data_IF_234689658610
#
_entry.id   IF_234689658610
#
_cell.length_a   1.000
_cell.length_b   1.000
_cell.length_c   1.000
_cell.angle_alpha   90.00
_cell.angle_beta   90.00
_cell.angle_gamma   90.00
#
_symmetry.space_group_name_H-M   'P 1'
#
loop_
_entity.id
_entity.type
_entity.pdbx_description
1 polymer ?
#
# COMPACT_ATOMS: atom_id res chain seq x y z
N UNK A 1 11.71 -23.68 -24.32
CA UNK A 1 11.42 -22.44 -23.23
C UNK A 1 12.02 -22.56 -21.83
N UNK A 2 12.91 -21.99 -21.18
CA UNK A 2 12.88 -22.69 -19.96
C UNK A 2 11.72 -21.84 -18.87
N UNK A 3 11.01 -22.44 -18.34
CA UNK A 3 9.50 -22.31 -18.00
C UNK A 3 10.15 -21.41 -16.34
N UNK A 4 10.25 -20.22 -16.28
CA UNK A 4 11.00 -20.05 -14.90
C UNK A 4 10.06 -19.63 -13.98
N UNK A 5 10.24 -19.96 -12.60
CA UNK A 5 9.37 -20.06 -11.80
C UNK A 5 9.35 -18.62 -10.70
N UNK A 6 8.82 -17.52 -10.88
CA UNK A 6 8.74 -16.19 -10.37
C UNK A 6 8.59 -16.13 -8.97
N UNK A 7 8.83 -15.07 -8.60
CA UNK A 7 8.54 -15.09 -7.49
C UNK A 7 7.20 -14.37 -6.93
N UNK A 8 6.07 -15.21 -6.17
CA UNK A 8 5.18 -14.40 -5.76
C UNK A 8 4.18 -13.01 -5.10
N UNK A 9 5.79 -12.63 -4.52
CA UNK A 9 5.92 -11.38 -4.06
C UNK A 9 6.22 -10.21 -4.77
N UNK A 10 7.65 -10.33 -5.66
CA UNK A 10 7.84 -9.47 -6.33
C UNK A 10 7.30 -9.69 -8.06
N UNK A 11 6.98 -10.93 -8.19
CA UNK A 11 6.80 -11.51 -9.89
C UNK A 11 7.68 -11.58 -10.25
N UNK A 12 8.93 -11.25 -10.19
CA UNK A 12 10.73 -11.44 -10.65
C UNK A 12 10.62 -13.09 -10.94
N UNK A 13 10.85 -13.30 -12.10
CA UNK A 13 11.84 -14.52 -12.14
C UNK A 13 13.22 -14.62 -12.77
N UNK A 14 14.07 -14.82 -12.45
CA UNK A 14 15.70 -15.29 -13.20
C UNK A 14 16.08 -16.65 -12.73
N UNK A 15 16.86 -17.17 -13.16
CA UNK A 15 17.84 -18.04 -12.86
C UNK A 15 17.69 -18.74 -11.78
N UNK A 16 18.82 -17.25 -11.19
CA UNK A 16 18.94 -17.68 -9.66
C UNK A 16 17.63 -18.14 -9.03
N UNK A 17 16.86 -17.19 -8.85
CA UNK A 17 15.06 -17.82 -7.95
C UNK A 17 15.12 -19.03 -8.64
N UNK A 18 14.65 -19.34 -9.81
CA UNK A 18 14.45 -20.71 -9.88
C UNK A 18 15.09 -21.75 -9.04
N UNK A 19 16.67 -21.75 -9.02
CA UNK A 19 17.47 -22.62 -7.83
C UNK A 19 17.02 -22.88 -6.86
N UNK A 20 16.55 -21.81 -6.65
CA UNK A 20 16.29 -21.60 -5.05
C UNK A 20 14.50 -22.36 -4.80
N UNK A 21 13.53 -22.20 -5.91
CA UNK A 21 12.59 -22.45 -5.92
C UNK A 21 11.53 -23.42 -5.50
N UNK A 22 12.22 -24.68 -5.92
CA UNK A 22 11.93 -25.88 -4.62
C UNK A 22 11.50 -26.08 -3.11
N UNK A 23 13.57 -25.17 -2.73
CA UNK A 23 13.13 -25.38 -1.43
C UNK A 23 12.21 -24.46 -0.69
N UNK A 24 12.01 -23.27 -1.51
CA UNK A 24 11.28 -22.00 -1.09
C UNK A 24 9.67 -22.85 -0.86
N UNK A 25 9.18 -23.46 -1.90
CA UNK A 25 8.04 -23.95 -2.11
C UNK A 25 8.10 -25.12 -1.11
N UNK A 26 8.77 -25.89 -0.79
CA UNK A 26 8.91 -26.67 0.75
C UNK A 26 8.75 -26.02 1.61
N UNK A 27 9.68 -25.12 1.79
CA UNK A 27 9.52 -24.06 3.18
C UNK A 27 7.72 -23.57 3.20
N UNK A 28 7.44 -22.60 2.27
CA UNK A 28 6.49 -21.54 2.41
C UNK A 28 5.04 -22.18 1.86
N UNK A 29 5.16 -23.15 1.03
CA UNK A 29 4.25 -23.43 -0.01
C UNK A 29 4.23 -22.35 -1.24
N UNK A 30 5.30 -21.64 -1.72
CA UNK A 30 4.65 -20.60 -2.53
C UNK A 30 6.08 -20.29 -3.13
N UNK A 31 6.43 -19.91 -3.87
CA UNK A 31 7.87 -19.60 -4.43
C UNK A 31 8.27 -18.46 -4.00
N UNK A 32 8.83 -17.56 -3.07
CA UNK A 32 9.57 -16.68 -2.67
C UNK A 32 10.89 -16.45 -2.49
N UNK A 33 11.07 -15.26 -3.28
CA UNK A 33 12.88 -15.30 -3.31
C UNK A 33 13.42 -14.58 -2.04
N UNK A 34 14.79 -15.32 -1.98
CA UNK A 34 14.89 -14.94 -0.92
C UNK A 34 15.37 -13.49 -0.06
N UNK A 35 15.65 -12.80 -1.25
CA UNK A 35 15.27 -11.52 -0.87
C UNK A 35 13.86 -10.82 -0.43
N UNK A 36 13.16 -11.58 -1.07
CA UNK A 36 11.82 -10.46 -0.07
C UNK A 36 11.84 -11.40 0.59
N UNK A 37 11.98 -12.95 1.30
CA UNK A 37 11.96 -13.56 2.39
C UNK A 37 12.36 -12.95 3.55
N UNK A 38 13.99 -12.08 3.17
CA UNK A 38 14.56 -11.58 4.12
C UNK A 38 14.24 -9.86 4.56
N UNK A 39 13.55 -9.75 3.07
CA UNK A 39 12.52 -8.43 3.58
C UNK A 39 11.68 -8.15 4.20
N UNK A 40 10.96 -9.37 4.14
CA UNK A 40 9.79 -9.67 5.04
C UNK A 40 9.71 -9.99 6.69
N UNK A 41 10.83 -10.67 6.53
CA UNK A 41 11.43 -10.83 8.17
C UNK A 41 11.97 -9.38 8.69
N UNK A 42 12.74 -8.83 8.20
CA UNK A 42 13.22 -7.22 8.75
C UNK A 42 12.37 -6.76 8.78
N UNK A 43 11.28 -6.84 8.26
CA UNK A 43 9.69 -5.83 8.31
C UNK A 43 9.11 -6.18 9.60
N UNK A 44 8.81 -7.87 9.57
CA UNK A 44 8.07 -8.22 10.77
C UNK A 44 8.77 -7.94 11.86
N UNK A 45 10.26 -8.34 12.38
CA UNK A 45 10.99 -7.77 13.28
C UNK A 45 11.22 -6.14 13.47
N UNK A 46 11.91 -5.22 12.44
CA UNK A 46 11.62 -4.00 12.90
C UNK A 46 10.40 -3.39 13.94
N UNK A 47 10.78 -2.45 14.72
CA UNK A 47 9.56 -1.86 15.71
C UNK A 47 9.46 -0.45 14.56
N UNK A 48 10.41 0.06 13.54
CA UNK A 48 10.26 1.36 12.93
C UNK A 48 9.06 0.78 11.83
N UNK A 49 8.62 1.81 11.44
CA UNK A 49 7.59 2.42 9.87
C UNK A 49 8.64 1.63 8.99
N UNK A 50 8.15 0.96 7.92
CA UNK A 50 8.95 0.95 6.79
C UNK A 50 8.90 2.09 6.24
N UNK A 51 10.38 2.36 5.46
CA UNK A 51 10.26 3.85 4.43
C UNK A 51 11.46 3.04 3.54
N UNK A 52 10.63 3.20 1.86
CA UNK A 52 11.18 3.03 0.96
C UNK A 52 11.21 4.44 0.49
N UNK A 53 13.07 3.89 -0.52
CA UNK A 53 14.23 5.09 -1.30
C UNK A 53 13.52 4.76 -2.37
N UNK A 54 13.18 6.21 -2.98
CA UNK A 54 12.96 5.88 -4.11
C UNK A 54 13.33 7.07 -5.15
N UNK A 55 13.93 7.16 -6.73
CA UNK A 55 14.63 8.05 -7.28
C UNK A 55 14.01 9.42 -6.82
N UNK A 56 12.75 9.47 -6.32
CA UNK A 56 12.35 10.99 -5.46
C UNK A 56 11.88 11.32 -4.35
N UNK A 57 13.61 10.61 -3.71
CA UNK A 57 13.24 10.36 -2.39
C UNK A 57 12.52 9.56 -1.23
N UNK A 58 12.20 9.73 -0.22
CA UNK A 58 11.83 8.56 0.74
C UNK A 58 10.36 8.66 1.07
N UNK A 59 9.91 7.16 0.47
CA UNK A 59 8.49 7.20 0.26
C UNK A 59 7.66 6.59 1.13
N UNK A 60 6.61 6.85 1.41
CA UNK A 60 5.36 6.17 3.11
C UNK A 60 4.65 5.23 2.32
N UNK A 61 4.99 4.43 3.22
CA UNK A 61 4.90 2.57 2.75
C UNK A 61 2.77 2.16 3.43
N UNK A 62 2.43 2.01 2.88
CA UNK A 62 1.08 1.26 3.31
C UNK A 62 0.91 -0.16 3.14
N UNK A 63 0.83 -0.72 4.74
CA UNK A 63 1.15 -2.55 4.64
C UNK A 63 -0.67 -2.91 4.60
N UNK A 64 -1.35 -3.21 3.63
CA UNK A 64 -2.34 -4.06 3.48
C UNK A 64 -1.89 -5.38 4.12
N UNK A 65 -3.11 -6.34 4.23
CA UNK A 65 -2.93 -7.84 4.48
C UNK A 65 -2.21 -8.32 3.29
N UNK A 66 -2.35 -8.21 2.02
CA UNK A 66 -2.55 -8.70 0.99
C UNK A 66 -0.95 -7.91 0.19
N UNK A 67 -0.91 -6.70 0.61
CA UNK A 67 0.14 -6.39 -0.28
C UNK A 67 0.45 -4.58 0.40
N UNK A 68 1.90 -4.61 0.00
CA UNK A 68 2.59 -3.47 0.91
C UNK A 68 2.48 -2.26 -0.68
N UNK A 69 1.69 -1.25 -0.50
CA UNK A 69 2.44 -0.07 -1.16
C UNK A 69 2.74 1.17 -0.86
N UNK A 70 3.09 2.21 -1.72
CA UNK A 70 3.82 3.71 -1.41
C UNK A 70 3.26 4.45 -2.52
N UNK A 71 3.28 5.33 -1.84
CA UNK A 71 3.00 7.13 -2.56
C UNK A 71 4.55 7.53 -2.80
N UNK A 72 4.92 8.11 -3.45
CA UNK A 72 6.15 9.06 -3.94
C UNK A 72 5.86 10.40 -2.43
N UNK A 73 6.53 10.81 -2.41
CA UNK A 73 6.69 12.09 -1.17
C UNK A 73 5.84 13.24 -1.83
N UNK A 74 6.03 13.27 -3.13
CA UNK A 74 6.65 15.34 -3.32
C UNK A 74 4.35 15.03 -4.55
N UNK A 75 3.78 14.14 -4.18
CA UNK A 75 3.02 13.94 -4.99
C UNK A 75 1.66 14.40 -4.03
N UNK A 76 0.63 14.76 -4.79
CA UNK A 76 -0.75 15.38 -3.26
C UNK A 76 -1.57 14.20 -3.37
N UNK A 77 -2.01 14.38 -2.12
CA UNK A 77 -3.03 13.93 -1.72
C UNK A 77 -3.95 14.27 -1.44
N UNK A 78 -5.47 13.32 -1.80
CA UNK A 78 -6.39 14.47 -1.56
C UNK A 78 -7.32 13.85 -0.32
N UNK A 79 -7.15 14.65 0.95
CA UNK A 79 -7.79 14.16 2.10
C UNK A 79 -8.82 15.25 2.47
N UNK A 80 -9.58 16.07 1.41
CA UNK A 80 -10.75 16.49 1.37
C UNK A 80 -11.52 16.04 0.13
N UNK A 81 -12.61 15.98 -0.55
CA UNK A 81 -13.06 15.16 -1.67
C UNK A 81 -13.39 16.61 -2.37
N UNK A 82 -14.02 17.51 -1.49
CA UNK A 82 -13.65 18.90 -2.34
C UNK A 82 -13.07 19.48 -3.10
N UNK A 83 -11.44 18.62 -2.81
CA UNK A 83 -10.28 19.26 -3.76
C UNK A 83 -10.51 19.90 -5.15
N UNK A 84 -9.92 20.73 -5.90
CA UNK A 84 -10.23 20.69 -7.55
C UNK A 84 -9.32 19.63 -7.89
N UNK A 85 -8.80 18.32 -7.23
CA UNK A 85 -7.63 17.50 -7.98
C UNK A 85 -7.96 16.31 -8.62
N UNK A 86 -9.30 16.14 -8.25
CA UNK A 86 -10.32 14.97 -9.18
C UNK A 86 -10.28 15.19 -10.76
N UNK A 87 -9.28 15.84 -11.14
CA UNK A 87 -9.73 15.74 -12.88
C UNK A 87 -8.39 14.80 -13.48
N UNK A 88 -7.46 14.20 -13.00
CA UNK A 88 -6.53 12.96 -13.19
C UNK A 88 -7.32 12.04 -13.68
N UNK A 89 -6.53 11.23 -14.83
CA UNK A 89 -7.24 9.99 -15.54
C UNK A 89 -6.32 9.11 -14.31
N UNK A 90 -6.86 7.81 -14.64
CA UNK A 90 -6.62 6.30 -13.96
C UNK A 90 -7.18 6.01 -13.01
N UNK A 91 -7.36 4.80 -12.12
CA UNK A 91 -7.51 4.17 -10.75
C UNK A 91 -7.69 4.99 -9.89
N UNK A 92 -8.00 5.28 -9.18
CA UNK A 92 -8.44 5.91 -7.67
C UNK A 92 -8.71 5.06 -6.71
N UNK A 93 -8.00 5.31 -5.30
CA UNK A 93 -8.12 4.28 -4.40
C UNK A 93 -8.22 4.98 -3.32
N UNK A 94 -9.30 4.69 -1.86
CA UNK A 94 -9.73 4.83 -1.45
C UNK A 94 -8.87 4.46 0.17
N UNK A 95 -8.03 5.32 0.78
CA UNK A 95 -7.34 4.52 1.54
C UNK A 95 -7.38 5.17 2.84
N UNK A 96 -6.65 4.37 3.56
CA UNK A 96 -7.50 4.40 5.45
C UNK A 96 -6.21 3.86 5.88
N UNK A 97 -5.15 4.58 6.25
CA UNK A 97 -3.55 4.28 7.25
C UNK A 97 -4.07 4.68 8.39
N UNK A 98 -3.26 4.10 9.24
CA UNK A 98 -3.13 4.15 10.90
C UNK A 98 -1.65 5.21 11.10
N UNK A 99 -1.60 6.37 11.62
CA UNK A 99 -0.77 7.76 11.62
C UNK A 99 -0.41 7.36 13.46
N UNK A 100 0.87 7.52 13.86
CA UNK A 100 1.08 7.74 14.88
C UNK A 100 1.23 9.16 15.30
N UNK A 101 0.67 9.57 16.31
CA UNK A 101 0.54 10.48 17.04
C UNK A 101 1.97 10.80 17.65
N UNK A 102 2.42 12.50 17.72
CA UNK A 102 3.11 12.86 18.59
C UNK A 102 3.06 12.65 19.92
N UNK A 103 1.88 12.13 20.68
CA UNK A 103 1.54 11.90 22.01
C UNK A 103 1.31 10.50 22.17
N UNK A 104 1.74 9.88 21.56
CA UNK A 104 2.10 8.20 22.17
C UNK A 104 1.14 7.35 21.56
N UNK A 105 -0.14 7.64 20.67
CA UNK A 105 -1.25 6.99 19.89
C UNK A 105 -1.40 6.92 18.42
N UNK A 106 -2.33 6.30 18.22
CA UNK A 106 -2.42 6.46 16.79
C UNK A 106 -4.10 6.85 16.30
N UNK A 107 -3.49 7.35 14.97
CA UNK A 107 -5.09 8.03 14.25
C UNK A 107 -5.36 7.30 12.72
N UNK A 108 -6.61 6.83 12.74
CA UNK A 108 -6.76 6.71 11.24
C UNK A 108 -7.31 7.47 10.25
N UNK A 109 -6.42 7.64 9.45
CA UNK A 109 -6.96 8.94 8.49
C UNK A 109 -7.06 8.17 7.03
N UNK A 110 -8.44 9.02 6.20
CA UNK A 110 -8.57 8.39 5.28
C UNK A 110 -8.36 9.32 4.23
N UNK A 111 -7.56 9.29 3.02
CA UNK A 111 -7.79 10.50 1.97
C UNK A 111 -7.94 8.98 0.58
N UNK A 112 -7.52 10.13 -0.69
CA UNK A 112 -8.00 9.06 -1.94
C UNK A 112 -6.50 9.62 -2.86
N UNK A 113 -6.16 9.02 -2.96
CA UNK A 113 -4.88 8.87 -4.37
C UNK A 113 -5.54 8.01 -5.49
N UNK A 114 -4.23 8.41 -6.90
CA UNK A 114 -4.14 7.75 -7.91
C UNK A 114 -2.69 7.64 -8.35
N UNK A 115 -2.18 7.96 -7.14
CA UNK A 115 -0.91 7.93 -7.08
C UNK A 115 0.11 6.65 -5.98
N UNK A 116 -0.72 5.60 -6.62
CA UNK A 116 -0.74 4.17 -5.40
C UNK A 116 0.54 3.20 -6.27
N UNK A 117 2.04 2.81 -5.87
CA UNK A 117 2.61 2.10 -6.95
C UNK A 117 2.70 1.26 -5.72
N UNK A 118 2.38 -0.38 -6.20
CA UNK A 118 2.73 -1.81 -6.00
C UNK A 118 4.33 -1.79 -5.27
N UNK A 119 4.68 -2.33 -4.26
CA UNK A 119 5.92 -2.52 -3.83
C UNK A 119 6.19 -4.15 -4.43
N UNK A 120 5.00 -4.85 -3.26
CA UNK A 120 5.15 -6.11 -2.99
C UNK A 120 3.91 -6.70 -2.60
N UNK A 121 3.70 -8.00 -3.58
CA UNK A 121 2.44 -8.67 -2.88
C UNK A 121 2.82 -9.39 -1.40
N UNK A 122 2.18 -9.71 -0.31
CA UNK A 122 2.26 -10.14 0.92
C UNK A 122 2.05 -11.74 0.30
N UNK A 123 2.94 -13.06 0.28
CA UNK A 123 2.29 -14.39 0.11
C UNK A 123 1.75 -14.64 1.53
N UNK A 124 0.83 -16.03 1.16
CA UNK A 124 0.28 -16.66 2.24
C UNK A 124 0.58 -16.65 3.81
N UNK A 125 1.95 -17.56 3.35
CA UNK A 125 2.76 -18.00 4.83
C UNK A 125 2.95 -16.79 5.38
N UNK A 126 3.32 -15.46 4.82
CA UNK A 126 3.72 -14.36 5.77
C UNK A 126 1.94 -13.42 6.19
N UNK A 127 0.73 -13.69 5.71
CA UNK A 127 -0.43 -12.86 6.10
C UNK A 127 -0.53 -12.38 7.63
N UNK A 128 -0.66 -13.87 7.81
CA UNK A 128 -0.77 -13.62 9.74
C UNK A 128 -0.10 -13.29 9.86
N UNK A 129 1.36 -13.29 10.22
CA UNK A 129 2.67 -13.26 10.82
C UNK A 129 2.55 -11.23 10.96
N UNK A 130 2.07 -10.90 9.75
CA UNK A 130 1.97 -9.54 9.53
C UNK A 130 0.64 -9.22 10.12
N UNK A 131 -0.08 -9.26 10.59
CA UNK A 131 -1.48 -9.17 11.33
C UNK A 131 -1.02 -9.37 12.73
N UNK A 132 -0.81 -10.45 13.25
CA UNK A 132 -0.32 -10.96 14.76
C UNK A 132 0.79 -9.85 15.27
N UNK A 133 1.65 -9.57 14.39
CA UNK A 133 2.68 -8.42 14.65
C UNK A 133 2.43 -6.67 14.45
N UNK A 134 1.09 -6.58 14.12
CA UNK A 134 0.38 -5.45 14.32
C UNK A 134 0.97 -4.57 12.86
N UNK A 135 1.60 -5.05 12.08
CA UNK A 135 2.34 -4.15 10.95
C UNK A 135 1.30 -4.20 9.67
N UNK A 136 0.20 -4.60 9.64
CA UNK A 136 -0.81 -3.84 8.53
C UNK A 136 -1.82 -2.59 9.17
N UNK A 137 -1.01 -1.67 8.76
CA UNK A 137 -1.29 -0.54 8.99
C UNK A 137 -2.57 0.82 7.86
N UNK A 138 -3.13 -0.31 6.98
CA UNK A 138 -3.46 0.31 5.88
C UNK A 138 -5.04 -0.39 4.95
N UNK A 139 -6.03 -0.16 4.87
CA UNK A 139 -6.29 -0.59 3.81
C UNK A 139 -6.49 0.23 2.61
N UNK A 140 -6.53 -0.23 1.13
CA UNK A 140 -6.88 0.20 0.18
C UNK A 140 -7.88 -0.14 -0.60
N UNK A 141 -8.75 0.19 -1.06
CA UNK A 141 -9.85 -0.33 -1.90
C UNK A 141 -9.56 0.63 -3.06
N UNK A 142 -10.00 -0.13 -4.11
CA UNK A 142 -10.12 0.75 -5.77
C UNK A 142 -11.41 1.58 -5.63
N UNK A 143 -11.70 2.67 -6.41
CA UNK A 143 -13.12 3.24 -6.27
C UNK A 143 -12.96 4.10 -7.53
N UNK A 144 -14.37 3.78 -8.38
CA UNK A 144 -14.41 4.07 -9.91
C UNK A 144 -14.15 6.02 -10.05
N UNK A 145 -13.61 6.62 -10.89
CA UNK A 145 -13.90 8.31 -11.07
C UNK A 145 -15.31 8.56 -10.66
N UNK A 146 -15.86 7.68 -11.04
CA UNK A 146 -17.81 8.31 -11.57
C UNK A 146 -18.40 8.35 -9.87
N UNK A 147 -17.71 7.85 -9.15
CA UNK A 147 -18.37 7.36 -7.59
C UNK A 147 -17.66 8.34 -7.11
N UNK A 148 -16.54 8.86 -7.22
CA UNK A 148 -15.36 10.33 -6.57
C UNK A 148 -16.42 11.08 -7.21
N UNK A 149 -16.65 11.37 -8.20
CA UNK A 149 -17.42 12.81 -8.45
C UNK A 149 -18.79 12.89 -8.40
N UNK A 150 -19.67 11.68 -7.91
CA UNK A 150 -20.84 11.50 -7.89
C UNK A 150 -20.71 11.98 -5.98
N UNK A 151 -19.90 11.68 -5.57
CA UNK A 151 -19.25 11.73 -4.01
C UNK A 151 -18.83 13.52 -3.70
N UNK A 152 -18.19 14.07 -4.66
CA UNK A 152 -17.95 15.63 -4.21
C UNK A 152 -19.26 16.45 -4.63
N UNK A 153 -19.85 16.13 -5.79
CA UNK A 153 -21.15 17.06 -6.14
C UNK A 153 -22.27 16.53 -5.11
N UNK A 154 -22.54 15.53 -4.00
CA UNK A 154 -23.04 15.35 -2.83
C UNK A 154 -22.56 16.27 -1.82
N UNK A 155 -21.31 15.95 -1.69
CA UNK A 155 -21.04 17.07 -0.47
C UNK A 155 -21.36 18.33 -0.68
N UNK A 156 -21.34 18.75 -2.22
CA UNK A 156 -21.07 20.35 -2.52
C UNK A 156 -22.67 20.98 -2.25
N UNK A 157 -23.51 19.64 -2.03
CA UNK A 157 -24.80 20.20 -1.67
C UNK A 157 -25.34 20.17 -0.65
N UNK A 158 -24.66 19.80 0.46
CA UNK A 158 -24.67 19.87 2.08
C UNK A 158 -24.75 21.47 2.18
N UNK A 159 -25.70 22.01 2.74
CA UNK A 159 -25.92 23.56 2.96
C UNK A 159 -24.65 24.07 4.01
N UNK A 160 -24.46 23.57 5.09
CA UNK A 160 -23.48 23.58 6.13
C UNK A 160 -22.12 23.02 6.39
N UNK A 161 -21.99 22.33 5.30
CA UNK A 161 -20.68 22.27 4.82
C UNK A 161 -20.19 23.15 3.76
N UNK A 162 -21.13 24.19 3.34
CA UNK A 162 -20.60 24.72 2.00
C UNK A 162 -20.82 26.89 3.66
N UNK A 163 -20.99 26.57 4.38
CA UNK A 163 -20.83 27.45 5.30
C UNK A 163 -18.65 27.36 5.62
N UNK A 164 -17.94 28.47 4.53
CA UNK A 164 -16.72 29.37 4.63
C UNK A 164 -16.66 29.90 6.16
N UNK A 165 -15.88 29.30 7.17
CA UNK A 165 -15.53 29.70 8.32
C UNK A 165 -15.17 31.09 8.30
N UNK A 166 -15.99 31.80 8.96
CA UNK A 166 -14.69 33.57 8.77
C UNK A 166 -13.66 33.84 8.81
#
# INVERSE_FOLDING_TARGET
>A
MMNFKCCVACGWGSAEINKNADAQIEKFGENICVKCEDSFNSILESEEELRLKTGFGVSETLITKDTIYYFEADRPKVCDPKAPFLGFGGSWFLITKDQKTKYGGSIRKAFVSNNLFHDRSIPKSFRERFLEKGKVNATVVGISKQELISLKDQLNRIPYLNEVKP
#
